data_IF_361361336682
#
_entry.id   IF_361361336682
#
_cell.length_a   1.000
_cell.length_b   1.000
_cell.length_c   1.000
_cell.angle_alpha   90.00
_cell.angle_beta   90.00
_cell.angle_gamma   90.00
#
_symmetry.space_group_name_H-M   'P 1'
#
loop_
_entity.id
_entity.type
_entity.pdbx_description
1 polymer ?
#
# COMPACT_ATOMS: atom_id res chain seq x y z
N UNK A 1 -23.52 -45.05 36.67
CA UNK A 1 -23.60 -43.91 36.51
C UNK A 1 -22.07 -42.79 36.08
N UNK A 2 -21.64 -42.48 35.12
CA UNK A 2 -20.38 -41.80 34.77
C UNK A 2 -21.10 -40.20 34.38
N UNK A 3 -20.16 -39.80 35.26
CA UNK A 3 -21.05 -38.28 35.60
C UNK A 3 -20.43 -37.69 34.50
N UNK A 4 -21.72 -36.76 33.93
CA UNK A 4 -22.13 -36.21 32.62
C UNK A 4 -21.41 -34.47 32.74
N UNK A 5 -19.80 -34.24 33.44
CA UNK A 5 -19.36 -33.44 33.88
C UNK A 5 -18.06 -33.21 33.64
N UNK A 6 -17.14 -33.61 32.23
CA UNK A 6 -16.20 -33.52 32.06
C UNK A 6 -16.65 -32.49 30.41
N UNK A 7 -16.01 -31.20 31.03
CA UNK A 7 -15.41 -30.42 30.21
C UNK A 7 -15.90 -29.84 28.65
N UNK A 8 -16.96 -29.44 28.22
CA UNK A 8 -16.88 -28.31 26.91
C UNK A 8 -16.29 -26.98 27.69
N UNK A 9 -15.19 -27.38 27.00
CA UNK A 9 -14.01 -25.91 27.21
C UNK A 9 -14.91 -25.51 25.87
N UNK A 10 -15.83 -24.34 25.87
CA UNK A 10 -16.35 -23.36 25.42
C UNK A 10 -14.86 -22.01 25.42
N UNK A 11 -13.70 -22.66 24.51
CA UNK A 11 -13.09 -21.79 24.42
C UNK A 11 -13.47 -20.76 22.92
N UNK A 12 -13.85 -19.79 23.49
CA UNK A 12 -14.49 -18.66 22.95
C UNK A 12 -12.80 -18.20 22.08
N UNK A 13 -13.12 -17.85 20.66
CA UNK A 13 -11.80 -18.34 20.16
C UNK A 13 -11.64 -16.45 20.65
N UNK A 14 -10.00 -16.10 20.93
CA UNK A 14 -9.45 -15.37 21.50
C UNK A 14 -9.34 -14.15 20.30
N UNK A 15 -10.03 -13.45 19.40
CA UNK A 15 -10.03 -12.36 18.65
C UNK A 15 -8.72 -11.69 19.27
N UNK A 16 -7.45 -11.83 18.97
CA UNK A 16 -5.92 -10.68 18.77
C UNK A 16 -6.59 -9.51 17.73
N UNK A 17 -7.01 -8.68 18.53
CA UNK A 17 -7.32 -7.81 17.42
C UNK A 17 -5.84 -7.00 17.33
N UNK A 18 -5.60 -6.07 16.30
CA UNK A 18 -4.34 -5.46 16.30
C UNK A 18 -4.71 -4.26 16.97
N UNK A 19 -3.44 -3.20 17.54
CA UNK A 19 -3.84 -2.74 18.90
C UNK A 19 -4.33 -1.07 17.88
N UNK A 20 -4.95 -0.48 18.57
CA UNK A 20 -5.44 0.76 18.51
C UNK A 20 -3.78 1.71 17.97
N UNK A 21 -3.11 2.10 18.32
CA UNK A 21 -1.86 2.52 18.15
C UNK A 21 -1.29 2.20 16.58
N UNK A 22 -1.84 0.56 15.98
CA UNK A 22 -1.06 0.21 14.77
C UNK A 22 -1.88 0.58 14.12
N UNK A 23 -2.90 0.55 14.13
CA UNK A 23 -4.38 0.80 12.99
C UNK A 23 -4.89 2.30 12.84
N UNK A 24 -5.23 2.38 11.66
CA UNK A 24 -6.28 3.19 11.24
C UNK A 24 -8.04 2.96 11.56
N UNK A 25 -8.84 3.88 11.79
CA UNK A 25 -9.73 3.11 12.02
C UNK A 25 -10.67 3.04 10.77
N UNK A 26 -10.54 3.84 10.05
CA UNK A 26 -10.89 3.23 7.94
C UNK A 26 -9.73 3.25 7.73
N UNK A 27 -9.92 2.16 6.19
CA UNK A 27 -9.06 2.29 5.48
C UNK A 27 -9.78 2.41 3.67
N UNK A 28 -8.96 2.15 2.93
CA UNK A 28 -10.06 1.99 1.25
C UNK A 28 -9.20 0.87 0.42
N UNK A 29 -9.63 -0.53 1.39
CA UNK A 29 -9.80 -1.83 0.66
C UNK A 29 -10.78 -2.26 1.14
N UNK A 30 -10.86 -4.16 0.54
CA UNK A 30 -12.13 -4.33 0.60
C UNK A 30 -11.82 -5.50 1.65
N UNK A 31 -10.54 -4.88 3.23
CA UNK A 31 -10.40 -5.68 4.29
C UNK A 31 -10.53 -4.84 5.07
N UNK A 32 -10.58 -4.63 6.77
CA UNK A 32 -10.24 -3.31 7.72
C UNK A 32 -8.74 -3.59 8.42
N UNK A 33 -8.18 -2.80 8.46
CA UNK A 33 -6.87 -3.17 9.24
C UNK A 33 -6.69 -3.97 9.79
N UNK A 34 -7.41 -4.12 10.70
CA UNK A 34 -7.64 -5.37 12.15
C UNK A 34 -7.52 -6.66 11.58
N UNK A 35 -7.54 -6.92 10.11
CA UNK A 35 -7.87 -8.50 9.94
C UNK A 35 -6.64 -8.33 8.84
N UNK A 36 -6.08 -7.36 7.83
CA UNK A 36 -4.95 -7.59 7.33
C UNK A 36 -3.58 -7.74 8.27
N UNK A 37 -3.44 -6.59 9.27
CA UNK A 37 -3.06 -7.36 10.53
C UNK A 37 -2.91 -8.38 11.26
N UNK A 38 -4.17 -9.70 11.20
CA UNK A 38 -4.38 -10.94 12.13
C UNK A 38 -3.19 -11.74 11.60
N UNK A 39 -3.31 -12.86 12.58
CA UNK A 39 -2.65 -14.22 12.25
C UNK A 39 -2.97 -14.48 11.27
N UNK A 40 -4.91 -14.51 11.46
CA UNK A 40 -5.55 -15.44 10.10
C UNK A 40 -5.55 -14.78 8.77
N UNK A 41 -5.10 -13.83 8.20
CA UNK A 41 -5.04 -13.07 6.90
C UNK A 41 -3.52 -13.43 7.02
N UNK A 42 -2.63 -13.58 7.55
CA UNK A 42 -1.11 -14.33 7.20
C UNK A 42 -1.32 -15.76 6.92
N UNK A 43 -1.93 -16.54 7.36
CA UNK A 43 -2.35 -18.02 7.22
C UNK A 43 -3.27 -18.59 6.09
N UNK A 44 -4.06 -17.81 5.99
CA UNK A 44 -5.14 -17.62 4.84
C UNK A 44 -5.37 -15.77 4.04
N UNK A 45 -4.22 -15.89 3.06
CA UNK A 45 -4.42 -14.52 2.68
C UNK A 45 -5.42 -14.50 1.53
N UNK A 46 -5.96 -13.32 1.65
CA UNK A 46 -6.90 -13.14 0.30
C UNK A 46 -6.85 -11.94 -0.73
N UNK A 47 -7.04 -12.03 -2.14
CA UNK A 47 -6.63 -11.03 -2.44
C UNK A 47 -6.94 -10.11 -2.18
N UNK A 48 -6.44 -8.54 -2.06
CA UNK A 48 -5.99 -7.36 -1.49
C UNK A 48 -6.94 -6.72 -2.66
N UNK A 49 -7.91 -5.91 -2.48
CA UNK A 49 -8.65 -4.71 -3.91
C UNK A 49 -8.88 -3.29 -2.78
N UNK A 50 -8.28 -2.35 -3.75
CA UNK A 50 -8.58 -0.92 -3.60
C UNK A 50 -10.26 -0.77 -3.80
N UNK A 51 -10.52 0.13 -3.35
CA UNK A 51 -11.91 0.56 -3.33
C UNK A 51 -12.20 1.18 -4.74
N UNK A 52 -12.73 0.87 -5.60
CA UNK A 52 -13.38 1.62 -6.57
C UNK A 52 -12.25 1.70 -7.69
N UNK A 53 -11.31 1.42 -7.86
CA UNK A 53 -9.87 1.07 -8.75
C UNK A 53 -10.71 -0.01 -9.96
N UNK A 54 -10.87 -1.31 -9.69
CA UNK A 54 -11.57 -2.38 -10.76
C UNK A 54 -12.84 -1.45 -11.62
N UNK A 55 -13.53 -1.00 -10.63
CA UNK A 55 -14.88 0.04 -11.22
C UNK A 55 -14.24 0.73 -12.09
N UNK A 56 -13.71 1.71 -11.60
CA UNK A 56 -12.74 2.98 -12.70
C UNK A 56 -11.92 2.60 -13.61
N UNK A 57 -11.40 1.48 -13.80
CA UNK A 57 -10.51 1.34 -14.87
C UNK A 57 -10.72 -0.19 -15.28
N UNK A 58 -11.85 -0.46 -15.48
CA UNK A 58 -12.65 -1.39 -16.08
C UNK A 58 -11.84 -2.31 -17.22
N UNK A 59 -11.80 -0.82 -18.39
CA UNK A 59 -11.54 -1.14 -19.58
C UNK A 59 -9.74 -1.56 -19.98
N UNK A 60 -9.62 -1.05 -18.87
CA UNK A 60 -7.86 -1.16 -19.11
C UNK A 60 -7.78 -2.82 -18.70
N UNK A 61 -8.28 -3.45 -17.25
CA UNK A 61 -8.31 -4.71 -17.24
C UNK A 61 -8.38 -5.93 -18.30
N UNK A 62 -9.85 -5.13 -18.72
CA UNK A 62 -10.42 -5.95 -20.18
C UNK A 62 -9.60 -6.03 -21.20
N UNK A 63 -8.97 -5.25 -21.47
CA UNK A 63 -7.59 -5.09 -22.71
C UNK A 63 -6.77 -5.53 -22.02
N UNK A 64 -6.21 -5.58 -21.22
CA UNK A 64 -4.81 -6.84 -20.39
C UNK A 64 -5.22 -7.83 -20.47
N UNK A 65 -6.77 -8.14 -20.57
CA UNK A 65 -7.37 -10.20 -20.53
C UNK A 65 -6.81 -10.53 -21.67
N UNK A 66 -6.93 -9.41 -23.09
CA UNK A 66 -6.69 -10.40 -24.27
C UNK A 66 -5.34 -10.21 -25.24
N UNK A 67 -4.31 -9.72 -24.24
CA UNK A 67 -2.94 -9.54 -24.20
C UNK A 67 -2.46 -10.68 -23.50
N UNK A 68 -1.40 -11.66 -24.10
CA UNK A 68 -0.82 -12.72 -23.87
C UNK A 68 1.02 -12.00 -23.36
N UNK A 69 1.63 -11.08 -24.23
CA UNK A 69 3.07 -10.74 -23.63
C UNK A 69 2.97 -10.03 -22.33
N UNK A 70 3.63 -10.33 -21.29
CA UNK A 70 3.87 -9.74 -20.58
C UNK A 70 4.56 -7.86 -20.73
N UNK A 71 5.23 -7.89 -21.86
CA UNK A 71 5.91 -6.57 -21.85
C UNK A 71 4.60 -5.85 -22.65
N UNK A 72 4.16 -6.36 -23.65
CA UNK A 72 3.20 -5.73 -24.32
C UNK A 72 2.13 -4.85 -23.41
N UNK A 73 1.64 -5.83 -22.14
CA UNK A 73 1.09 -5.96 -21.13
C UNK A 73 1.47 -4.14 -20.22
N UNK A 74 2.68 -4.20 -20.27
CA UNK A 74 3.07 -3.17 -19.42
C UNK A 74 3.19 -1.86 -20.70
N UNK A 75 3.40 -2.22 -21.55
CA UNK A 75 3.08 -0.96 -22.47
C UNK A 75 1.80 -0.08 -22.30
N UNK A 76 1.16 -1.14 -22.65
CA UNK A 76 -0.53 -0.69 -22.44
C UNK A 76 -0.77 -0.22 -21.48
N UNK A 77 -0.90 -0.75 -20.08
CA UNK A 77 -0.68 -0.13 -18.75
C UNK A 77 0.17 1.33 -18.53
N UNK A 78 1.43 1.61 -19.18
CA UNK A 78 2.20 3.08 -18.63
C UNK A 78 1.13 4.23 -20.17
N UNK A 79 1.09 3.58 -21.41
CA UNK A 79 0.45 4.21 -22.15
C UNK A 79 -1.03 4.74 -21.77
N UNK A 80 -1.76 3.74 -20.93
CA UNK A 80 -3.16 4.42 -20.07
C UNK A 80 -2.64 5.16 -18.40
N UNK A 81 -2.05 5.04 -18.26
CA UNK A 81 -2.00 5.77 -16.68
C UNK A 81 -1.06 7.35 -17.53
N UNK A 82 -0.46 7.40 -18.68
CA UNK A 82 0.30 8.57 -19.47
C UNK A 82 -1.26 9.63 -19.67
N UNK A 83 -2.03 8.62 -20.76
CA UNK A 83 -3.45 9.36 -20.96
C UNK A 83 -4.54 9.73 -19.74
N UNK A 84 -4.43 8.90 -18.36
CA UNK A 84 -5.51 8.98 -17.80
C UNK A 84 -5.66 9.87 -16.72
N UNK A 85 -4.21 9.98 -16.58
CA UNK A 85 -3.49 11.16 -15.09
C UNK A 85 -2.10 12.36 -16.45
N UNK A 86 -2.73 12.22 -17.86
CA UNK A 86 -1.99 13.22 -18.05
C UNK A 86 -0.54 13.68 -18.19
N UNK A 87 0.23 12.89 -18.07
CA UNK A 87 1.77 12.84 -17.26
C UNK A 87 2.61 13.48 -18.09
N UNK A 88 2.66 13.66 -19.34
CA UNK A 88 3.25 14.17 -20.32
C UNK A 88 3.03 15.66 -20.70
N UNK A 89 1.81 15.99 -20.35
CA UNK A 89 0.97 17.52 -20.37
C UNK A 89 0.01 17.78 -19.45
N UNK A 90 1.03 17.92 -18.33
CA UNK A 90 0.14 18.39 -16.92
C UNK A 90 -0.41 19.54 -17.15
N UNK A 91 0.18 20.74 -17.92
CA UNK A 91 -0.79 21.79 -18.17
C UNK A 91 -2.00 21.69 -19.12
N UNK A 92 -2.42 21.09 -19.41
CA UNK A 92 -3.44 20.42 -19.98
C UNK A 92 -4.73 19.70 -19.24
N UNK A 93 -3.95 19.60 -17.67
CA UNK A 93 -4.67 18.50 -16.12
C UNK A 93 -4.70 20.50 -15.44
N UNK A 94 -4.78 21.09 -16.35
CA UNK A 94 -4.39 22.33 -14.99
C UNK A 94 -3.46 22.99 -13.91
N UNK A 95 -2.06 21.98 -14.42
CA UNK A 95 -1.06 22.86 -13.77
C UNK A 95 -0.54 23.91 -13.97
N UNK A 96 -0.21 24.84 -13.08
CA UNK A 96 0.20 26.27 -12.83
C UNK A 96 1.64 26.43 -12.51
N UNK A 97 2.03 27.63 -12.99
CA UNK A 97 3.57 27.33 -13.08
C UNK A 97 4.11 27.33 -11.76
N UNK A 98 5.27 26.50 -11.53
CA UNK A 98 5.79 25.99 -9.96
C UNK A 98 5.11 24.82 -9.42
N UNK A 99 3.93 24.30 -10.08
CA UNK A 99 3.37 22.84 -9.85
C UNK A 99 4.13 21.68 -10.04
N UNK A 100 3.75 20.85 -9.09
CA UNK A 100 5.09 19.72 -8.59
C UNK A 100 4.10 18.33 -9.84
N UNK A 101 3.16 18.94 -11.11
CA UNK A 101 3.03 17.91 -11.77
C UNK A 101 4.09 16.74 -12.55
N UNK A 102 5.07 17.39 -12.46
CA UNK A 102 6.19 16.10 -13.14
C UNK A 102 6.92 15.04 -11.78
N UNK A 103 6.28 15.26 -10.61
CA UNK A 103 6.00 14.50 -9.41
C UNK A 103 5.32 13.36 -10.07
N UNK A 104 5.06 12.46 -10.77
CA UNK A 104 4.22 11.23 -11.27
C UNK A 104 4.79 9.84 -10.17
N UNK A 105 4.17 8.74 -10.43
CA UNK A 105 4.16 7.20 -10.14
C UNK A 105 5.79 6.84 -10.15
N UNK A 106 6.23 6.96 -11.14
CA UNK A 106 7.63 6.60 -11.84
C UNK A 106 8.67 7.52 -11.14
N UNK A 107 8.83 8.89 -10.86
CA UNK A 107 9.89 9.55 -9.89
C UNK A 107 9.29 9.21 -8.32
N UNK A 108 8.27 8.92 -7.68
CA UNK A 108 8.38 8.38 -6.37
C UNK A 108 9.21 7.16 -6.05
N UNK A 109 8.75 6.17 -7.07
CA UNK A 109 9.26 4.53 -7.29
C UNK A 109 10.84 5.07 -7.37
N UNK A 110 11.51 6.08 -8.32
CA UNK A 110 12.70 5.77 -8.47
C UNK A 110 13.46 6.67 -7.15
N UNK A 111 12.47 7.68 -6.28
CA UNK A 111 13.16 8.32 -5.27
C UNK A 111 13.22 7.67 -3.90
N UNK A 112 12.14 6.10 -3.63
CA UNK A 112 11.79 5.24 -2.73
C UNK A 112 12.78 4.31 -3.11
N UNK A 113 13.23 3.81 -4.50
CA UNK A 113 14.49 2.99 -4.32
C UNK A 113 15.30 3.18 -4.25
N UNK A 114 15.58 4.60 -4.38
CA UNK A 114 17.31 4.71 -3.92
C UNK A 114 17.72 4.85 -2.42
N UNK A 115 16.60 5.74 -1.68
CA UNK A 115 16.11 6.10 -0.35
C UNK A 115 15.07 5.54 0.20
N UNK A 116 14.89 4.59 1.01
CA UNK A 116 13.58 4.19 1.47
C UNK A 116 12.37 5.13 2.69
N UNK A 117 14.09 6.34 3.19
CA UNK A 117 13.74 6.96 4.10
C UNK A 117 13.70 8.45 3.97
N UNK A 118 13.43 8.82 2.52
CA UNK A 118 13.47 10.18 2.27
C UNK A 118 11.67 10.68 1.54
N UNK A 119 11.74 11.63 1.30
CA UNK A 119 10.78 12.35 1.12
C UNK A 119 9.49 11.12 0.43
N UNK A 120 9.95 10.48 -1.11
CA UNK A 120 9.00 9.95 -2.00
C UNK A 120 8.87 8.56 -1.29
N UNK A 121 9.85 8.46 -0.06
CA UNK A 121 9.09 7.06 0.80
C UNK A 121 8.33 7.70 1.70
N UNK A 122 8.23 8.84 2.31
CA UNK A 122 6.90 9.21 3.32
C UNK A 122 5.59 9.35 2.54
N UNK A 123 6.04 9.58 1.45
CA UNK A 123 4.60 9.54 0.53
C UNK A 123 3.97 8.07 0.23
N UNK A 124 4.88 7.20 0.21
CA UNK A 124 4.39 5.80 -0.59
C UNK A 124 3.77 5.33 1.21
N UNK A 125 4.61 5.74 2.29
CA UNK A 125 4.25 4.85 3.56
C UNK A 125 2.67 5.67 3.87
N UNK A 126 2.27 6.63 3.50
CA UNK A 126 1.11 7.44 3.83
C UNK A 126 0.35 6.95 2.79
N UNK A 127 0.44 6.66 1.77
CA UNK A 127 -0.57 6.26 0.65
C UNK A 127 -0.74 4.53 0.96
N UNK A 128 0.18 3.71 1.74
CA UNK A 128 -0.54 2.58 2.63
C UNK A 128 -1.15 2.71 3.61
N UNK A 129 -0.52 3.78 4.61
CA UNK A 129 -1.71 3.74 5.71
C UNK A 129 -2.83 3.75 5.18
N UNK A 130 -2.95 4.95 4.32
CA UNK A 130 -4.75 5.42 3.85
C UNK A 130 -5.62 4.13 3.24
N UNK A 131 -4.54 3.28 2.35
CA UNK A 131 -4.82 2.07 1.68
C UNK A 131 -5.50 0.95 2.57
N UNK A 132 -4.89 0.48 3.39
CA UNK A 132 -4.31 -0.81 4.49
C UNK A 132 -4.96 -0.63 5.66
N UNK A 133 -4.44 0.79 6.27
CA UNK A 133 -4.82 1.34 7.80
C UNK A 133 -3.64 1.01 8.67
N UNK A 134 -2.60 0.04 8.28
CA UNK A 134 -1.35 0.12 8.77
C UNK A 134 -0.37 0.93 8.77
N UNK A 135 -0.56 1.41 10.30
CA UNK A 135 0.61 2.54 10.48
C UNK A 135 1.97 2.34 10.54
N UNK A 136 2.40 3.57 9.87
CA UNK A 136 4.03 3.54 10.05
C UNK A 136 4.52 4.04 11.24
N UNK A 137 5.57 2.61 11.31
CA UNK A 137 6.46 2.50 12.59
C UNK A 137 7.97 3.07 12.67
N UNK A 138 8.31 3.13 11.22
CA UNK A 138 9.75 3.75 11.18
C UNK A 138 9.71 5.01 10.18
N UNK A 139 10.69 6.21 10.04
CA UNK A 139 10.48 7.12 8.78
C UNK A 139 11.81 7.91 9.61
N UNK A 140 12.92 7.38 8.80
CA UNK A 140 14.23 8.22 9.19
C UNK A 140 14.90 7.86 10.65
N UNK A 141 13.49 6.96 11.79
CA UNK A 141 13.58 6.87 12.89
C UNK A 141 12.40 6.37 13.76
N UNK A 142 12.62 5.69 14.80
CA UNK A 142 11.30 4.76 15.39
C UNK A 142 10.15 5.62 15.19
N UNK A 143 9.08 5.64 15.16
CA UNK A 143 7.46 6.19 15.37
C UNK A 143 7.24 5.69 16.57
N UNK A 144 6.86 6.25 17.81
CA UNK A 144 6.39 5.62 18.95
C UNK A 144 5.23 5.88 19.38
N UNK A 145 4.59 7.33 19.12
CA UNK A 145 3.66 8.04 19.41
C UNK A 145 3.53 8.60 17.90
N UNK A 146 2.15 9.76 18.06
CA UNK A 146 1.71 10.87 17.36
C UNK A 146 2.24 12.65 18.02
N UNK A 147 2.71 11.94 19.02
CA UNK A 147 3.38 13.11 19.47
C UNK A 147 5.19 13.52 20.05
N UNK A 148 5.77 12.84 18.59
CA UNK A 148 6.73 12.51 18.58
C UNK A 148 7.72 13.16 17.80
N UNK A 149 8.94 13.64 17.65
CA UNK A 149 9.54 14.52 16.56
C UNK A 149 9.62 13.39 15.10
N UNK A 150 9.79 12.11 15.04
CA UNK A 150 9.72 10.94 14.21
C UNK A 150 8.82 11.15 13.82
N UNK A 151 7.91 11.34 13.90
CA UNK A 151 6.27 11.24 13.77
C UNK A 151 6.56 12.75 13.09
N UNK A 152 6.35 14.17 13.55
CA UNK A 152 5.99 15.35 12.79
C UNK A 152 7.34 15.52 11.41
N UNK A 153 8.34 14.66 11.60
CA UNK A 153 9.40 14.83 10.60
C UNK A 153 8.64 13.93 8.94
N UNK A 154 7.69 13.01 9.17
CA UNK A 154 6.83 12.13 8.83
C UNK A 154 5.91 13.06 8.16
N UNK A 155 5.77 13.34 8.50
CA UNK A 155 4.09 13.86 8.70
C UNK A 155 4.13 15.41 7.85
N UNK A 156 5.84 16.28 8.32
CA UNK A 156 6.07 17.18 7.11
C UNK A 156 6.29 16.79 5.86
N UNK A 157 7.46 15.76 5.70
CA UNK A 157 7.67 15.02 4.30
C UNK A 157 6.68 14.49 3.67
N UNK A 158 5.62 13.73 3.92
CA UNK A 158 4.57 13.33 3.63
C UNK A 158 3.75 14.23 2.64
N UNK A 159 3.52 15.56 3.90
CA UNK A 159 2.65 16.34 3.16
C UNK A 159 3.51 17.49 1.85
N UNK A 160 4.67 17.81 2.29
CA UNK A 160 5.52 18.09 0.76
C UNK A 160 5.71 17.30 -0.14
N UNK A 161 5.72 16.10 -0.17
CA UNK A 161 5.64 15.47 -1.23
C UNK A 161 4.08 15.15 -1.87
N UNK A 162 2.91 15.55 -1.22
CA UNK A 162 2.05 15.25 -1.79
C UNK A 162 1.26 16.64 -2.42
N UNK A 163 1.96 18.01 -1.83
CA UNK A 163 1.85 19.11 -2.86
C UNK A 163 1.99 19.55 -3.63
N UNK A 164 0.63 20.23 -4.50
CA UNK A 164 0.33 20.26 -5.48
C UNK A 164 0.98 19.22 -6.72
N UNK A 165 0.83 17.90 -6.37
CA UNK A 165 0.74 16.73 -7.52
C UNK A 165 -0.47 16.58 -7.77
N UNK A 166 0.06 15.69 -9.26
CA UNK A 166 -1.79 15.93 -9.88
C UNK A 166 -1.97 14.46 -9.77
N UNK A 167 -3.18 13.95 -8.85
CA UNK A 167 -3.59 12.60 -8.62
C UNK A 167 -2.72 11.62 -7.92
N UNK A 168 -1.23 12.07 -7.36
CA UNK A 168 -0.43 10.98 -7.60
C UNK A 168 -1.10 9.76 -6.48
N UNK A 169 -1.65 9.86 -5.62
CA UNK A 169 -2.47 8.67 -4.93
C UNK A 169 -3.33 7.74 -5.31
N UNK A 170 -4.23 8.07 -6.61
CA UNK A 170 -4.61 7.75 -7.63
C UNK A 170 -4.09 6.99 -8.14
N UNK A 171 -2.70 7.49 -9.15
CA UNK A 171 -2.07 6.79 -9.72
C UNK A 171 -0.92 5.81 -8.96
N UNK A 172 -0.74 5.92 -7.76
CA UNK A 172 -0.53 4.67 -6.70
C UNK A 172 -1.44 3.47 -6.84
N UNK A 173 -2.99 3.64 -6.27
CA UNK A 173 -3.94 2.86 -6.19
C UNK A 173 -4.06 1.61 -7.65
N UNK A 174 -4.00 2.58 -8.89
CA UNK A 174 -4.02 2.08 -10.08
C UNK A 174 -3.00 1.10 -10.74
N UNK A 175 -1.45 1.52 -9.74
CA UNK A 175 0.12 0.97 -10.18
C UNK A 175 -0.30 -0.32 -9.10
N UNK A 176 -0.61 -0.08 -8.28
CA UNK A 176 -0.66 -1.20 -7.11
C UNK A 176 -1.72 -2.39 -7.75
N UNK A 177 -2.85 -2.08 -8.36
CA UNK A 177 -4.02 -2.75 -8.71
C UNK A 177 -3.48 -3.63 -9.87
N UNK A 178 -2.87 -2.96 -11.11
CA UNK A 178 -2.28 -3.50 -12.20
C UNK A 178 -0.76 -4.54 -11.59
N UNK A 179 -0.22 -4.26 -10.62
CA UNK A 179 0.91 -5.46 -9.84
C UNK A 179 0.07 -6.38 -9.65
N UNK A 180 -0.67 -6.10 -8.67
CA UNK A 180 -1.94 -7.68 -8.09
C UNK A 180 -2.17 -8.10 -9.19
N UNK A 181 -2.70 -7.38 -10.68
CA UNK A 181 -3.05 -8.12 -12.30
C UNK A 181 -1.94 -8.89 -12.70
N UNK A 182 -0.85 -8.67 -12.37
CA UNK A 182 0.53 -9.22 -13.23
C UNK A 182 0.71 -10.19 -12.22
N UNK A 183 1.04 -10.39 -11.02
CA UNK A 183 1.39 -11.64 -10.11
C UNK A 183 0.05 -12.31 -10.09
N UNK A 184 -0.59 -12.18 -10.11
CA UNK A 184 -1.95 -13.45 -10.26
C UNK A 184 -1.86 -14.17 -11.39
N UNK A 185 -1.01 -13.65 -12.64
CA UNK A 185 -0.68 -14.39 -13.56
C UNK A 185 0.12 -14.98 -13.90
N UNK A 186 1.48 -14.98 -12.51
CA UNK A 186 2.48 -15.65 -12.67
C UNK A 186 2.88 -16.29 -11.82
N UNK A 187 2.16 -15.98 -10.80
CA UNK A 187 2.20 -16.71 -9.21
C UNK A 187 0.89 -17.51 -8.83
N UNK A 188 0.73 -19.03 -8.67
CA UNK A 188 -0.23 -19.55 -8.18
C UNK A 188 -0.38 -20.04 -6.39
N UNK A 189 1.19 -19.52 -5.77
CA UNK A 189 1.14 -20.03 -4.46
C UNK A 189 0.65 -18.24 -3.91
N UNK A 190 -0.03 -18.86 -2.20
CA UNK A 190 -0.84 -18.10 -1.49
C UNK A 190 0.79 -17.20 -0.81
N UNK A 191 1.67 -17.94 -0.68
CA UNK A 191 2.76 -17.22 0.36
C UNK A 191 4.03 -17.29 -0.81
N UNK A 192 4.49 -15.79 -0.74
CA UNK A 192 5.90 -16.11 -1.03
C UNK A 192 6.91 -15.85 -0.41
N UNK A 193 8.24 -16.21 -0.09
CA UNK A 193 9.30 -15.46 0.77
C UNK A 193 10.06 -14.48 -0.10
N UNK A 194 10.29 -13.68 0.27
CA UNK A 194 10.43 -12.41 0.21
C UNK A 194 12.05 -12.25 1.13
N UNK A 195 13.07 -11.08 0.55
CA UNK A 195 13.96 -10.75 1.09
C UNK A 195 14.13 -9.66 1.51
N UNK A 196 14.66 -8.49 2.53
CA UNK A 196 14.57 -7.41 2.90
C UNK A 196 15.70 -7.05 3.44
N UNK A 197 16.74 -5.99 2.44
CA UNK A 197 17.75 -5.46 2.97
C UNK A 197 17.52 -4.35 3.98
N UNK A 198 18.59 -4.32 5.35
CA UNK A 198 18.33 -3.60 6.07
C UNK A 198 20.06 -3.00 6.52
N UNK A 199 19.74 -1.69 7.03
CA UNK A 199 20.96 -0.90 6.80
C UNK A 199 21.33 -0.63 8.25
N UNK A 200 19.98 -0.49 8.94
CA UNK A 200 20.74 -0.76 10.40
C UNK A 200 19.98 -1.88 10.82
N UNK A 201 20.48 -2.52 12.33
CA UNK A 201 19.56 -3.36 13.14
C UNK A 201 18.68 -2.79 14.07
N UNK A 202 18.91 -1.29 14.45
CA UNK A 202 18.11 -1.04 15.18
C UNK A 202 16.23 -0.64 14.73
N UNK A 203 16.74 -0.55 13.54
CA UNK A 203 15.32 -0.54 12.73
C UNK A 203 14.09 -1.26 12.96
N UNK A 204 14.92 -2.38 13.39
CA UNK A 204 13.62 -3.98 13.49
C UNK A 204 13.15 -3.48 14.73
N UNK A 205 11.79 -3.35 14.97
CA UNK A 205 10.81 -3.15 16.29
C UNK A 205 11.05 -4.53 16.81
N UNK A 206 11.72 -4.91 17.91
CA UNK A 206 11.88 -6.10 19.06
C UNK A 206 10.52 -5.87 19.65
N UNK A 207 9.92 -7.17 19.56
CA UNK A 207 8.56 -7.53 19.78
C UNK A 207 9.09 -8.03 21.31
N UNK A 208 8.18 -7.59 22.73
CA UNK A 208 8.49 -8.10 23.95
C UNK A 208 7.49 -8.64 24.24
#
# INVERSE_FOLDING_TARGET
MLNDKMLKTDHKPIFISLPDSARLPINRCNLPADILGSLTFQQHPTDLLLDGVSAMHHDLFFELDKCSDMLERGQIFMNYMQACFQLTTPEEAGAVAGSRCKANYLRLLRGWMFDADEQEAAVLKAWVESRFGLLTRYHKARISSFDCEPYYRYIAERSRGLYNTNALEMQLDLLYSYCQYELAQQISTQHLSLYRGINHFNELEILH
#
